data_IF_859291337458
#
_entry.id   IF_859291337458
#
_cell.length_a   1.000
_cell.length_b   1.000
_cell.length_c   1.000
_cell.angle_alpha   90.00
_cell.angle_beta   90.00
_cell.angle_gamma   90.00
#
_symmetry.space_group_name_H-M   'P 1'
#
loop_
_entity.id
_entity.type
_entity.pdbx_description
1 polymer ?
#
# COMPACT_ATOMS: atom_id res chain seq x y z
N UNK A 1 12.81 -4.71 7.44
CA UNK A 1 14.01 -4.24 6.10
C UNK A 1 12.99 -3.58 5.01
N UNK A 2 12.03 -3.88 5.08
CA UNK A 2 11.21 -3.17 3.40
C UNK A 2 10.19 -1.36 4.50
N UNK A 3 9.83 -1.80 5.53
CA UNK A 3 9.96 -0.44 6.53
C UNK A 3 10.60 0.68 6.37
N UNK A 4 12.06 0.45 7.04
CA UNK A 4 12.91 1.16 6.91
C UNK A 4 13.46 1.88 5.08
N UNK A 5 13.58 1.12 4.61
CA UNK A 5 13.96 1.10 3.16
C UNK A 5 12.86 2.44 2.51
N UNK A 6 11.51 2.29 3.09
CA UNK A 6 10.03 2.94 2.48
C UNK A 6 10.30 4.54 3.20
N UNK A 7 10.30 4.30 4.79
CA UNK A 7 10.79 5.60 5.57
C UNK A 7 11.66 6.46 5.29
N UNK A 8 13.19 6.15 4.88
CA UNK A 8 14.24 6.36 4.46
C UNK A 8 14.31 7.29 3.37
N UNK A 9 14.08 6.44 1.96
CA UNK A 9 13.88 6.69 1.02
C UNK A 9 13.06 7.96 0.28
N UNK A 10 12.04 7.19 0.67
CA UNK A 10 10.38 8.65 0.44
C UNK A 10 10.76 9.76 0.66
N UNK A 11 11.52 10.76 1.81
CA UNK A 11 11.46 11.67 1.95
C UNK A 11 12.73 12.47 0.99
N UNK A 12 13.25 11.69 0.17
CA UNK A 12 14.65 12.11 -0.57
C UNK A 12 14.15 12.14 -1.52
N UNK A 13 12.87 11.40 -2.05
CA UNK A 13 12.88 11.10 -3.14
C UNK A 13 11.43 12.34 -3.67
N UNK A 14 10.47 12.75 -2.53
CA UNK A 14 9.55 13.56 -2.47
C UNK A 14 10.27 14.72 -2.23
N UNK A 15 12.13 15.34 -1.82
CA UNK A 15 12.17 16.85 -1.53
C UNK A 15 13.25 16.70 -3.42
N UNK A 16 13.26 16.04 -4.09
CA UNK A 16 13.49 16.26 -5.38
C UNK A 16 12.39 16.66 -6.20
N UNK A 17 11.72 16.07 -5.93
CA UNK A 17 10.43 16.03 -6.72
C UNK A 17 9.34 17.45 -6.60
N UNK A 18 9.31 18.05 -5.10
CA UNK A 18 9.03 19.19 -4.92
C UNK A 18 9.90 20.30 -5.77
N UNK A 19 11.47 20.29 -5.44
CA UNK A 19 12.12 21.41 -6.68
C UNK A 19 11.86 21.25 -8.23
N UNK A 20 11.48 20.43 -8.62
CA UNK A 20 10.77 19.92 -10.13
C UNK A 20 9.15 20.71 -10.13
N UNK A 21 8.63 20.61 -9.25
CA UNK A 21 6.99 20.53 -9.71
C UNK A 21 6.31 22.10 -8.70
N UNK A 22 7.24 22.98 -8.39
CA UNK A 22 7.12 24.07 -7.10
C UNK A 22 5.52 23.66 -6.86
N UNK A 23 5.51 22.45 -5.73
CA UNK A 23 4.05 22.53 -5.29
C UNK A 23 4.35 22.22 -3.55
N UNK A 24 3.79 22.52 -2.46
CA UNK A 24 4.02 21.92 -1.62
C UNK A 24 3.88 20.70 -1.23
N UNK A 25 5.00 19.85 -0.96
CA UNK A 25 4.93 18.34 -0.78
C UNK A 25 4.51 17.95 0.85
N UNK A 26 3.78 17.32 1.04
CA UNK A 26 3.58 16.77 2.13
C UNK A 26 4.65 15.93 2.32
N UNK A 27 5.40 15.47 3.87
CA UNK A 27 6.06 14.63 4.35
C UNK A 27 5.82 13.93 5.02
N UNK A 28 5.96 12.53 4.72
CA UNK A 28 5.25 11.54 5.03
C UNK A 28 6.59 11.36 6.64
N UNK A 29 5.28 11.25 7.94
CA UNK A 29 5.59 11.09 9.23
C UNK A 29 5.79 10.18 9.78
N UNK A 30 4.25 9.49 9.70
CA UNK A 30 3.82 8.47 10.51
C UNK A 30 3.73 7.12 9.93
N UNK A 31 4.16 5.78 9.64
CA UNK A 31 4.20 4.74 9.26
C UNK A 31 3.84 3.73 10.10
N UNK A 32 3.07 2.69 9.86
CA UNK A 32 2.66 1.38 10.31
C UNK A 32 3.17 0.70 9.71
N UNK A 33 3.32 -0.78 10.27
CA UNK A 33 3.59 -1.87 10.17
C UNK A 33 2.61 -2.75 10.49
N UNK A 34 1.91 -3.33 9.43
CA UNK A 34 0.89 -4.63 10.04
C UNK A 34 1.51 -5.66 9.57
N UNK A 35 1.93 -6.40 10.53
CA UNK A 35 1.91 -7.81 10.61
C UNK A 35 1.01 -8.77 11.15
N UNK A 36 0.84 -10.85 10.69
CA UNK A 36 -0.23 -10.98 11.33
C UNK A 36 0.79 -11.66 12.77
N UNK A 37 1.92 -11.12 13.06
CA UNK A 37 2.41 -11.53 14.57
C UNK A 37 2.10 -10.30 15.62
N UNK A 38 1.03 -9.50 15.56
CA UNK A 38 0.56 -8.60 16.53
C UNK A 38 -0.54 -8.99 17.29
N UNK A 39 -0.53 -8.25 18.33
CA UNK A 39 -2.05 -8.90 19.29
C UNK A 39 -3.38 -8.46 18.85
N UNK A 40 -4.60 -8.60 18.92
CA UNK A 40 -5.57 -8.30 18.40
C UNK A 40 -5.72 -6.67 19.34
N UNK A 41 -5.50 -6.18 20.14
CA UNK A 41 -4.96 -4.75 20.71
C UNK A 41 -4.50 -4.18 19.93
N UNK A 42 -3.05 -4.27 20.20
CA UNK A 42 -2.53 -3.43 18.71
C UNK A 42 -3.28 -3.10 17.74
N UNK A 43 -3.62 -4.36 16.58
CA UNK A 43 -4.31 -4.07 16.14
C UNK A 43 -5.44 -3.20 16.15
N UNK A 44 -5.91 -2.98 16.71
CA UNK A 44 -7.30 -2.24 16.97
C UNK A 44 -6.82 -0.84 17.17
N UNK A 45 -5.68 -0.49 17.88
CA UNK A 45 -5.12 0.80 18.09
C UNK A 45 -4.77 1.29 16.83
N UNK A 46 -4.20 0.46 15.63
CA UNK A 46 -3.86 0.91 14.56
C UNK A 46 -4.82 1.12 13.49
N UNK A 47 -5.80 0.04 13.71
CA UNK A 47 -6.78 0.32 12.96
C UNK A 47 -7.78 2.25 13.04
N UNK A 48 -7.66 1.92 14.80
CA UNK A 48 -7.99 3.47 14.86
C UNK A 48 -7.11 4.40 14.38
N UNK A 49 -5.68 4.66 14.17
CA UNK A 49 -4.86 5.48 13.90
C UNK A 49 -4.80 5.48 12.09
N UNK A 50 -5.33 4.43 11.44
CA UNK A 50 -5.46 4.42 10.35
C UNK A 50 -6.93 4.96 9.67
N UNK A 51 -7.87 5.10 10.28
CA UNK A 51 -8.86 6.26 10.21
C UNK A 51 -9.13 7.17 10.39
N UNK A 52 -7.94 7.56 11.17
CA UNK A 52 -7.98 9.29 11.04
C UNK A 52 -7.98 9.76 10.38
N UNK A 53 -8.04 10.77 9.47
CA UNK A 53 -7.90 12.15 8.69
C UNK A 53 -6.69 12.86 8.47
N UNK A 54 -6.66 12.74 7.68
CA UNK A 54 -5.10 12.91 6.90
C UNK A 54 -5.32 14.81 7.31
N UNK A 55 -4.16 15.18 8.07
CA UNK A 55 -3.93 16.26 8.96
C UNK A 55 -4.05 16.45 10.30
N UNK A 56 -4.96 15.37 10.61
CA UNK A 56 -4.76 14.92 12.26
C UNK A 56 -3.43 14.18 13.19
N UNK A 57 -3.07 15.11 13.61
CA UNK A 57 -2.15 14.24 14.52
C UNK A 57 -2.50 12.98 14.92
N UNK A 58 -1.22 12.42 14.62
CA UNK A 58 -1.05 10.67 15.10
C UNK A 58 -1.91 10.21 13.24
N UNK A 59 -2.28 10.72 12.45
CA UNK A 59 -2.42 10.18 10.93
C UNK A 59 -1.37 9.65 10.31
N UNK A 60 -2.02 8.52 10.16
CA UNK A 60 -0.84 7.57 8.86
C UNK A 60 -1.20 7.66 7.77
N UNK A 61 0.30 7.90 7.37
CA UNK A 61 0.84 7.87 5.87
C UNK A 61 0.76 6.76 4.73
N UNK A 62 1.65 5.83 5.77
CA UNK A 62 1.89 4.61 4.75
C UNK A 62 1.86 3.59 5.67
N UNK A 63 1.24 2.16 5.02
CA UNK A 63 1.15 1.10 5.88
C UNK A 63 1.94 0.01 5.18
N UNK A 64 2.85 -0.56 5.79
CA UNK A 64 3.08 -1.83 4.92
C UNK A 64 2.59 -3.09 5.71
N UNK A 65 2.15 -4.11 5.20
CA UNK A 65 1.48 -5.31 5.00
C UNK A 65 2.39 -6.75 4.21
N UNK A 66 1.92 -7.51 4.87
CA UNK A 66 2.79 -8.98 4.60
C UNK A 66 0.97 -9.30 4.15
N UNK A 67 0.55 -9.41 4.09
CA UNK A 67 -1.16 -9.87 3.76
C UNK A 67 -2.25 -8.75 4.21
N UNK A 68 -2.57 -8.30 3.64
CA UNK A 68 -4.01 -7.21 3.74
C UNK A 68 -5.10 -7.94 3.94
N UNK A 69 -5.47 -9.11 3.72
CA UNK A 69 -6.51 -9.91 3.42
C UNK A 69 -6.78 -10.34 5.02
N UNK A 70 -5.78 -10.71 6.13
CA UNK A 70 -6.03 -11.32 6.91
C UNK A 70 -6.22 -10.33 7.88
N UNK A 71 -5.83 -8.92 7.77
CA UNK A 71 -6.07 -7.99 8.88
C UNK A 71 -7.70 -7.10 8.81
N UNK A 72 -8.48 -7.87 8.12
CA UNK A 72 -9.75 -7.28 7.49
C UNK A 72 -10.13 -5.50 7.81
N UNK A 73 -8.61 -5.37 7.27
CA UNK A 73 -8.89 -3.58 7.47
C UNK A 73 -9.76 -3.18 6.58
N UNK A 74 -10.70 -2.25 6.55
CA UNK A 74 -11.58 -1.58 6.26
C UNK A 74 -11.55 0.23 6.63
N UNK A 75 -10.63 0.64 5.23
CA UNK A 75 -10.11 2.07 5.24
C UNK A 75 -10.73 2.78 4.48
N UNK A 76 -11.59 3.58 4.42
CA UNK A 76 -12.28 4.09 2.91
C UNK A 76 -11.35 5.01 2.30
N UNK A 77 -9.80 6.33 2.88
CA UNK A 77 -9.21 7.32 2.79
C UNK A 77 -8.30 6.40 1.74
N UNK A 78 -7.72 4.92 1.75
CA UNK A 78 -6.71 4.77 0.97
C UNK A 78 -6.80 5.15 -0.68
N UNK A 79 -6.06 5.77 -1.12
CA UNK A 79 -6.22 5.96 -2.28
C UNK A 79 -5.14 5.69 -3.11
N UNK A 80 -3.94 4.99 -2.56
CA UNK A 80 -2.21 4.34 -3.21
C UNK A 80 -2.63 3.15 -2.66
N UNK A 81 -2.36 1.83 -3.71
CA UNK A 81 -1.62 0.62 -3.15
C UNK A 81 -0.65 0.37 -3.65
N UNK A 82 0.74 -0.16 -3.53
CA UNK A 82 1.52 -0.90 -4.42
C UNK A 82 1.59 -1.95 -3.80
N UNK A 83 1.34 -3.28 -4.97
CA UNK A 83 1.67 -4.40 -4.62
C UNK A 83 2.81 -4.73 -5.26
N UNK A 84 3.81 -5.48 -3.98
CA UNK A 84 5.13 -5.77 -4.96
C UNK A 84 5.52 -7.44 -4.75
N UNK A 85 5.19 -7.76 -6.31
CA UNK A 85 5.30 -8.65 -6.74
C UNK A 85 3.38 -9.32 -6.84
N UNK A 86 3.32 -10.47 -7.46
CA UNK A 86 1.97 -11.00 -8.25
C UNK A 86 1.88 -11.83 -6.91
N UNK A 87 0.10 -11.74 -6.23
CA UNK A 87 -0.11 -12.33 -5.23
C UNK A 87 -0.42 -13.90 -6.07
N UNK A 88 -0.94 -14.85 -4.95
CA UNK A 88 -0.54 -16.22 -5.72
C UNK A 88 -2.02 -16.74 -6.42
N UNK A 89 -3.58 -15.87 -6.07
CA UNK A 89 -4.14 -16.15 -7.05
C UNK A 89 -4.90 -14.77 -7.23
N UNK A 90 -5.64 -14.87 -8.53
CA UNK A 90 -6.59 -13.98 -9.26
C UNK A 90 -7.53 -13.03 -7.72
N UNK A 91 -8.02 -14.49 -7.17
CA UNK A 91 -8.95 -13.81 -6.02
C UNK A 91 -8.06 -12.79 -4.71
N UNK A 92 -6.95 -12.98 -4.71
CA UNK A 92 -6.18 -12.50 -3.80
C UNK A 92 -5.60 -11.08 -3.95
N UNK A 93 -5.12 -10.50 -5.72
CA UNK A 93 -5.23 -10.01 -6.40
C UNK A 93 -6.59 -8.83 -5.67
N UNK A 94 -7.63 -9.18 -6.41
CA UNK A 94 -9.14 -9.08 -6.52
C UNK A 94 -9.49 -8.19 -5.13
N UNK A 95 -8.97 -9.03 -4.23
CA UNK A 95 -9.41 -8.67 -2.80
C UNK A 95 -8.42 -7.86 -2.30
N UNK A 96 -7.60 -7.48 -2.45
CA UNK A 96 -6.00 -6.72 -2.21
C UNK A 96 -6.89 -5.12 -2.75
N UNK A 97 -6.49 -5.90 -4.08
CA UNK A 97 -6.49 -3.58 -4.58
C UNK A 97 -7.90 -3.40 -4.59
N UNK A 98 -8.93 -4.29 -4.76
CA UNK A 98 -10.44 -3.86 -3.71
C UNK A 98 -10.67 -2.68 -2.27
N UNK A 99 -8.99 -3.16 -1.61
CA UNK A 99 -9.23 -1.97 -0.83
C UNK A 99 -8.77 -0.49 -0.50
N UNK A 100 -8.61 -0.22 -2.28
CA UNK A 100 -8.59 1.34 -2.31
C UNK A 100 -9.43 1.67 -3.11
N UNK A 101 -9.82 3.17 -3.06
CA UNK A 101 -10.61 3.67 -3.84
C UNK A 101 -12.18 3.72 -3.27
N UNK A 102 -12.38 3.27 -1.92
CA UNK A 102 -13.52 3.52 -1.77
C UNK A 102 -14.37 4.28 -1.41
N UNK A 103 -14.27 5.64 -1.21
CA UNK A 103 -14.77 6.72 -0.87
C UNK A 103 -14.17 7.64 -2.10
N UNK A 104 -13.18 7.81 -2.96
CA UNK A 104 -12.54 8.58 -3.71
C UNK A 104 -11.62 7.51 -4.71
N UNK A 105 -11.40 7.96 -6.21
CA UNK A 105 -10.33 7.03 -7.04
C UNK A 105 -9.06 7.08 -6.52
N UNK A 106 -9.31 5.75 -6.73
CA UNK A 106 -7.66 5.09 -6.02
C UNK A 106 -6.96 4.44 -7.21
N UNK A 107 -5.55 4.14 -6.76
CA UNK A 107 -4.70 3.64 -8.07
C UNK A 107 -4.22 2.54 -7.02
N UNK A 108 -3.77 1.77 -7.88
CA UNK A 108 -3.21 0.71 -7.86
C UNK A 108 -2.00 0.50 -8.50
N UNK A 109 -0.64 0.32 -8.28
CA UNK A 109 0.83 -0.13 -8.99
C UNK A 109 1.17 -1.42 -8.59
N UNK A 110 0.94 -2.17 -9.58
CA UNK A 110 2.15 -3.62 -9.58
C UNK A 110 3.19 -3.89 -10.06
N UNK A 111 4.20 -4.24 -8.93
CA UNK A 111 5.71 -4.28 -9.50
C UNK A 111 5.83 -5.66 -9.70
N UNK A 112 5.54 -5.98 -10.59
CA UNK A 112 6.04 -7.35 -11.47
C UNK A 112 7.96 -6.96 -11.74
N UNK A 113 8.34 -8.37 -10.84
CA UNK A 113 9.89 -8.45 -11.26
C UNK A 113 10.19 -10.17 -11.80
N UNK A 114 10.59 -9.65 -13.03
CA UNK A 114 11.35 -9.90 -13.80
C UNK A 114 12.12 -11.31 -13.62
N UNK A 115 12.60 -11.55 -12.86
CA UNK A 115 13.45 -12.75 -11.58
C UNK A 115 12.63 -13.78 -11.21
N UNK A 116 11.34 -13.46 -11.38
CA UNK A 116 10.38 -14.88 -10.22
C UNK A 116 9.39 -15.34 -11.80
N UNK A 117 9.17 -16.00 -11.84
CA UNK A 117 8.47 -16.80 -13.18
C UNK A 117 7.04 -16.64 -13.02
N UNK A 118 6.18 -16.41 -11.41
CA UNK A 118 5.25 -15.93 -11.59
C UNK A 118 4.70 -14.70 -12.10
N UNK A 119 5.59 -13.42 -11.89
CA UNK A 119 5.71 -12.26 -12.13
C UNK A 119 5.25 -12.29 -13.72
N UNK A 120 6.91 -12.87 -14.14
CA UNK A 120 6.55 -12.70 -15.98
C UNK A 120 5.61 -13.27 -16.09
N UNK A 121 5.12 -14.71 -15.95
CA UNK A 121 3.79 -15.01 -16.10
C UNK A 121 2.51 -14.27 -15.98
N UNK A 122 2.58 -13.43 -15.60
CA UNK A 122 1.44 -12.41 -15.14
C UNK A 122 1.66 -11.32 -15.96
N UNK A 123 2.59 -10.88 -16.41
CA UNK A 123 2.83 -9.91 -17.13
C UNK A 123 2.75 -10.47 -18.43
N UNK A 124 3.02 -11.31 -19.22
CA UNK A 124 3.32 -12.02 -20.57
C UNK A 124 1.59 -12.23 -21.02
N UNK A 125 0.75 -12.90 -19.71
CA UNK A 125 -0.30 -13.01 -19.95
C UNK A 125 -2.13 -12.41 -18.78
N UNK A 126 -1.29 -10.49 -18.93
CA UNK A 126 -1.93 -9.80 -18.30
C UNK A 126 -3.57 -9.81 -18.26
N UNK A 127 -4.07 -9.66 -19.84
CA UNK A 127 -5.29 -9.70 -20.06
C UNK A 127 -6.15 -10.74 -19.78
N UNK A 128 -5.53 -12.18 -20.46
CA UNK A 128 -6.33 -13.54 -19.74
C UNK A 128 -6.28 -13.42 -18.24
N UNK A 129 -5.42 -13.45 -17.29
CA UNK A 129 -5.76 -13.21 -15.95
C UNK A 129 -7.11 -11.71 -15.49
N UNK A 130 -7.16 -10.90 -16.63
CA UNK A 130 -8.61 -10.08 -15.53
C UNK A 130 -9.41 -10.18 -16.93
N UNK A 131 -9.38 -10.30 -17.82
CA UNK A 131 -10.76 -10.84 -18.16
C UNK A 131 -11.78 -11.94 -17.91
N UNK A 132 -11.80 -12.34 -17.16
CA UNK A 132 -12.72 -13.40 -16.17
C UNK A 132 -12.84 -13.28 -15.53
#
# INVERSE_FOLDING_TARGET
MAQSQITGRIPEFQSRYATTVNGDIRQFKNDVELTSRRTASELKEQKAALTRELGHDGAVDTVVTTNMFQVGIDISRLGLMVINGQPRSNSEYIQSSGRVGRSHPGLVVSLLRSKYPRDQSHYENFRAFHEE
#
